data_IF_301665041077
#
_entry.id   IF_301665041077
#
_cell.length_a   1.000
_cell.length_b   1.000
_cell.length_c   1.000
_cell.angle_alpha   90.00
_cell.angle_beta   90.00
_cell.angle_gamma   90.00
#
_symmetry.space_group_name_H-M   'P 1'
#
loop_
_entity.id
_entity.type
_entity.pdbx_description
1 polymer ?
#
# COMPACT_ATOMS: atom_id res chain seq x y z
N UNK A 1 13.50 -21.46 8.84
CA UNK A 1 13.63 -20.02 8.44
C UNK A 1 12.28 -19.94 9.82
N UNK A 2 12.24 -19.10 10.79
CA UNK A 2 10.93 -18.69 11.68
C UNK A 2 10.46 -17.69 10.43
N UNK A 3 8.70 -18.03 10.02
CA UNK A 3 8.37 -16.76 9.95
C UNK A 3 8.23 -15.55 10.48
N UNK A 4 8.51 -14.46 9.81
CA UNK A 4 8.75 -12.89 10.54
C UNK A 4 7.28 -12.71 10.89
N UNK A 5 6.30 -12.35 9.87
CA UNK A 5 5.04 -12.76 10.18
C UNK A 5 3.96 -14.19 10.09
N UNK A 6 2.79 -14.10 10.77
CA UNK A 6 2.10 -15.27 10.54
C UNK A 6 1.01 -14.55 11.01
N UNK A 7 -0.77 -14.85 10.01
CA UNK A 7 -1.89 -14.20 9.89
C UNK A 7 -3.15 -15.34 10.03
N UNK A 8 -3.90 -15.14 10.24
CA UNK A 8 -4.83 -16.65 9.69
C UNK A 8 -5.10 -16.31 8.58
N UNK A 9 -4.88 -17.76 8.14
CA UNK A 9 -4.91 -18.58 6.52
C UNK A 9 -6.05 -19.39 6.76
N UNK A 10 -6.94 -19.43 7.33
CA UNK A 10 -8.13 -20.86 7.52
C UNK A 10 -8.76 -20.47 6.57
N UNK A 11 -9.34 -18.87 6.15
CA UNK A 11 -10.10 -18.90 4.65
C UNK A 11 -9.42 -18.36 3.60
N UNK A 12 -8.02 -19.41 3.73
CA UNK A 12 -7.17 -19.17 2.48
C UNK A 12 -6.38 -20.05 1.76
N UNK A 13 -6.48 -20.32 0.45
CA UNK A 13 -5.59 -21.36 0.33
C UNK A 13 -3.95 -21.33 -0.29
N UNK A 14 -3.09 -21.53 0.42
CA UNK A 14 -1.80 -21.06 -0.30
C UNK A 14 -1.94 -21.34 -1.72
N UNK A 15 -0.88 -20.19 -2.33
CA UNK A 15 -0.27 -20.92 -3.67
C UNK A 15 0.85 -20.83 -3.61
N UNK A 16 1.38 -22.35 -4.94
CA UNK A 16 2.63 -22.35 -5.35
C UNK A 16 2.84 -20.99 -6.12
N UNK A 17 3.96 -20.34 -5.64
CA UNK A 17 5.27 -19.46 -6.14
C UNK A 17 6.43 -19.87 -6.20
N UNK A 18 7.27 -19.44 -7.23
CA UNK A 18 8.79 -19.64 -6.37
C UNK A 18 8.62 -18.21 -5.27
N UNK A 19 9.20 -19.13 -4.70
CA UNK A 19 9.52 -18.38 -3.29
C UNK A 19 11.34 -17.76 -3.93
N UNK A 20 11.28 -16.49 -3.67
CA UNK A 20 12.04 -15.69 -3.57
C UNK A 20 12.66 -15.44 -2.25
N UNK A 21 14.25 -14.94 -2.08
CA UNK A 21 14.85 -14.21 -1.00
C UNK A 21 13.78 -13.58 0.35
N UNK A 22 13.13 -12.85 -0.81
CA UNK A 22 12.11 -11.97 -0.25
C UNK A 22 10.71 -11.68 -0.10
N UNK A 23 10.34 -13.20 -0.83
CA UNK A 23 8.83 -13.63 -0.69
C UNK A 23 8.62 -15.11 0.67
N UNK A 24 7.96 -14.73 1.31
CA UNK A 24 8.40 -15.64 2.94
C UNK A 24 6.57 -16.54 2.30
N UNK A 25 5.84 -15.93 1.49
CA UNK A 25 4.97 -16.81 1.31
C UNK A 25 3.59 -16.07 0.09
N UNK A 26 2.69 -16.94 -0.22
CA UNK A 26 1.65 -16.56 -1.11
C UNK A 26 0.54 -17.14 -0.80
N UNK A 27 -0.95 -16.89 -0.88
CA UNK A 27 -2.08 -17.20 -0.36
C UNK A 27 -3.40 -16.74 -1.63
N UNK A 28 -4.61 -17.29 -1.85
CA UNK A 28 -5.35 -17.01 -2.38
C UNK A 28 -6.62 -17.14 -1.18
N UNK A 29 -7.19 -15.60 -1.15
CA UNK A 29 -8.14 -15.50 0.04
C UNK A 29 -9.52 -15.05 -0.52
N UNK A 30 -10.49 -15.51 -0.18
CA UNK A 30 -12.03 -15.29 -1.14
C UNK A 30 -11.03 -15.01 -2.13
N UNK A 31 -12.34 -14.11 -3.25
CA UNK A 31 -12.33 -14.58 -4.73
C UNK A 31 -11.35 -13.55 -5.24
N UNK A 32 -10.91 -14.29 -5.83
CA UNK A 32 -9.14 -13.41 -6.55
C UNK A 32 -8.70 -12.66 -6.01
N UNK A 33 -8.46 -12.74 -4.63
CA UNK A 33 -7.41 -11.83 -3.88
C UNK A 33 -6.46 -13.26 -3.25
N UNK A 34 -5.26 -12.03 -3.87
CA UNK A 34 -4.00 -12.21 -3.86
C UNK A 34 -3.54 -11.74 -2.57
N UNK A 35 -3.38 -12.97 -1.67
CA UNK A 35 -2.17 -12.21 -0.15
C UNK A 35 -0.72 -12.25 -0.54
N UNK A 36 0.16 -11.59 -0.02
CA UNK A 36 1.52 -12.01 -0.29
C UNK A 36 2.33 -11.48 1.11
N UNK A 37 3.40 -12.44 1.42
CA UNK A 37 3.97 -11.47 2.90
C UNK A 37 5.35 -11.29 2.27
N UNK A 38 6.45 -10.53 2.34
CA UNK A 38 7.71 -10.34 1.86
C UNK A 38 8.66 -9.98 3.50
N UNK A 39 9.69 -10.23 3.08
CA UNK A 39 10.74 -9.98 4.70
C UNK A 39 12.02 -9.64 3.24
N UNK A 40 12.01 -8.61 4.42
CA UNK A 40 13.44 -7.55 3.67
C UNK A 40 14.28 -7.02 4.80
N UNK A 41 15.47 -7.91 4.34
CA UNK A 41 16.58 -7.33 5.50
C UNK A 41 17.47 -6.46 4.60
N UNK A 42 16.78 -4.92 4.53
CA UNK A 42 17.33 -3.42 3.95
C UNK A 42 16.20 -2.69 4.97
N UNK A 43 17.00 -1.20 5.10
CA UNK A 43 16.36 -0.23 5.49
C UNK A 43 14.78 0.00 4.54
N UNK A 44 13.88 -0.11 4.94
CA UNK A 44 12.78 0.15 4.56
C UNK A 44 12.48 1.32 3.39
N UNK A 45 12.71 1.18 2.27
CA UNK A 45 12.22 2.22 1.61
C UNK A 45 10.89 3.22 2.00
N UNK A 46 11.14 4.12 2.72
CA UNK A 46 9.97 5.05 3.27
C UNK A 46 10.16 6.49 2.45
N UNK A 47 9.38 7.28 2.41
CA UNK A 47 10.34 8.21 1.71
C UNK A 47 9.94 9.18 2.65
N UNK A 48 9.23 9.30 4.01
CA UNK A 48 8.82 10.16 5.46
C UNK A 48 9.12 8.91 6.07
N UNK A 49 8.95 10.23 7.52
CA UNK A 49 9.13 9.27 8.81
C UNK A 49 7.55 8.90 9.47
N UNK A 50 7.73 7.91 10.23
CA UNK A 50 6.01 7.84 10.86
C UNK A 50 5.87 8.36 11.81
N UNK A 51 6.01 9.63 12.50
CA UNK A 51 6.41 10.70 13.21
C UNK A 51 5.11 11.68 12.43
N UNK A 52 5.08 11.89 11.62
CA UNK A 52 4.12 13.39 10.52
C UNK A 52 3.32 12.24 9.32
N UNK A 53 1.87 12.00 9.99
CA UNK A 53 1.38 11.70 9.04
C UNK A 53 1.34 12.47 7.62
N UNK A 54 1.03 13.93 7.99
CA UNK A 54 0.44 14.75 6.63
C UNK A 54 1.78 14.69 5.49
N UNK A 55 2.97 15.01 6.30
CA UNK A 55 4.44 14.85 5.33
C UNK A 55 4.58 13.36 5.01
N UNK A 56 4.01 12.22 5.50
CA UNK A 56 4.45 10.98 4.91
C UNK A 56 3.00 10.41 3.67
N UNK A 57 2.16 11.33 4.08
CA UNK A 57 1.07 11.18 2.96
C UNK A 57 1.52 11.97 1.82
N UNK A 58 2.17 12.65 2.01
CA UNK A 58 2.55 14.12 0.46
C UNK A 58 3.59 13.17 0.12
N UNK A 59 4.28 12.98 0.47
CA UNK A 59 5.93 12.10 0.26
C UNK A 59 5.22 10.52 -0.22
N UNK A 60 4.32 9.61 0.16
CA UNK A 60 4.13 8.18 -0.40
C UNK A 60 2.99 8.39 -1.94
N UNK A 61 2.35 10.16 -1.91
CA UNK A 61 1.50 10.24 -2.99
C UNK A 61 2.78 10.29 -4.66
N UNK A 62 3.64 11.14 -4.26
CA UNK A 62 5.15 11.08 -5.29
C UNK A 62 5.89 10.17 -5.45
N UNK A 63 5.83 9.30 -4.43
CA UNK A 63 6.47 7.92 -4.83
C UNK A 63 5.75 6.99 -5.43
N UNK A 64 4.79 6.88 -5.16
CA UNK A 64 3.53 6.27 -5.81
C UNK A 64 3.17 6.99 -7.68
N UNK A 65 3.24 7.80 -7.80
CA UNK A 65 3.44 7.97 -8.92
C UNK A 65 4.63 7.99 -9.52
N UNK A 66 5.80 8.25 -9.08
CA UNK A 66 7.00 7.38 -9.74
C UNK A 66 6.79 6.33 -10.43
N UNK A 67 6.44 5.46 -9.27
CA UNK A 67 6.18 4.24 -9.69
C UNK A 67 5.17 3.96 -10.92
N UNK A 68 4.68 4.48 -11.48
CA UNK A 68 3.63 4.98 -12.39
C UNK A 68 1.45 4.27 -11.64
N UNK A 69 1.74 3.88 -10.47
CA UNK A 69 0.72 3.72 -9.46
C UNK A 69 -0.22 5.22 -9.08
N UNK A 70 -1.44 5.54 -8.90
CA UNK A 70 -2.03 6.74 -8.15
C UNK A 70 -2.12 5.67 -6.30
N UNK A 71 -1.79 6.84 -5.10
CA UNK A 71 -1.67 6.63 -3.97
C UNK A 71 -3.73 6.71 -3.49
N UNK A 72 -4.48 5.70 -2.88
CA UNK A 72 -6.11 6.28 -2.87
C UNK A 72 -6.12 6.23 -1.03
N UNK A 73 -4.81 5.62 -0.33
CA UNK A 73 -5.43 6.06 1.32
C UNK A 73 -4.05 5.21 1.75
N UNK A 74 -3.56 6.21 2.59
CA UNK A 74 -2.80 6.18 3.25
C UNK A 74 -2.73 6.11 4.88
N UNK A 75 -2.16 5.65 5.60
CA UNK A 75 -2.54 5.79 7.28
C UNK A 75 -1.62 5.44 8.15
N UNK A 76 -0.93 5.30 9.16
CA UNK A 76 -0.65 4.83 10.18
C UNK A 76 -0.90 3.98 11.34
N UNK A 77 -0.65 2.72 11.19
CA UNK A 77 -1.96 1.80 11.71
C UNK A 77 -1.03 0.80 13.03
N UNK A 78 -1.43 -0.03 13.69
CA UNK A 78 -0.27 -0.36 14.74
C UNK A 78 -1.01 -2.12 14.76
N UNK A 79 0.33 -2.53 14.18
CA UNK A 79 0.30 -4.43 14.13
C UNK A 79 1.29 -5.22 15.23
N UNK A 80 0.53 -5.51 15.96
CA UNK A 80 1.71 -6.58 16.63
C UNK A 80 2.39 -5.67 17.88
N UNK A 81 1.70 -4.23 18.32
CA UNK A 81 2.37 -3.23 18.72
C UNK A 81 3.32 -2.57 18.22
N UNK A 82 3.92 -2.57 16.71
CA UNK A 82 4.41 -1.74 16.29
C UNK A 82 3.90 -0.93 15.36
N UNK A 83 4.35 0.34 15.38
CA UNK A 83 3.60 1.23 14.36
C UNK A 83 4.26 0.33 12.83
N UNK A 84 2.56 0.83 11.66
CA UNK A 84 2.73 0.29 10.33
C UNK A 84 2.36 1.41 9.14
N UNK A 85 2.58 1.51 8.38
CA UNK A 85 1.92 2.38 7.29
C UNK A 85 1.03 1.37 6.56
N UNK A 86 0.03 1.38 6.43
CA UNK A 86 -1.12 1.11 5.55
C UNK A 86 -0.97 1.95 4.39
N UNK A 87 -1.10 1.57 3.53
CA UNK A 87 -1.44 2.16 1.96
C UNK A 87 -2.56 1.39 1.07
N UNK A 88 -3.15 2.00 0.44
CA UNK A 88 -4.04 1.35 -0.79
C UNK A 88 -3.42 2.63 -1.58
N UNK A 89 -3.44 2.04 -3.37
CA UNK A 89 -2.66 2.17 -4.65
C UNK A 89 -3.66 1.51 -5.76
N UNK A 90 -3.23 1.65 -6.33
CA UNK A 90 -4.25 1.24 -8.06
C UNK A 90 -2.96 1.74 -8.67
N UNK A 91 -3.04 1.01 -9.60
CA UNK A 91 -2.00 0.70 -10.88
C UNK A 91 -2.60 0.04 -11.95
N UNK A 92 -1.91 0.08 -13.06
CA UNK A 92 -2.27 -0.19 -14.52
C UNK A 92 -1.92 -1.99 -14.30
N UNK A 93 -2.21 -2.68 -14.90
CA UNK A 93 -2.08 -4.18 -14.94
C UNK A 93 -0.93 -4.58 -15.78
N UNK A 94 0.15 -4.94 -15.96
CA UNK A 94 0.92 -5.22 -16.61
C UNK A 94 0.42 -5.78 -17.39
N UNK A 95 0.87 -5.62 -19.04
CA UNK A 95 0.73 -6.10 -20.24
C UNK A 95 -0.61 -6.11 -20.68
N UNK A 96 -1.59 -5.64 -19.85
CA UNK A 96 -2.94 -4.91 -20.27
C UNK A 96 -3.47 -3.79 -20.68
N UNK A 97 -4.21 -3.32 -21.74
CA UNK A 97 -4.54 -2.19 -22.38
C UNK A 97 -5.48 -1.41 -21.40
N UNK A 98 -6.32 -2.20 -20.68
CA UNK A 98 -7.56 -1.68 -19.77
C UNK A 98 -7.34 -2.17 -18.40
N UNK A 99 -7.96 -1.84 -17.36
CA UNK A 99 -8.35 -2.61 -16.15
C UNK A 99 -6.94 -1.98 -14.86
N UNK A 100 -7.68 -1.70 -13.90
CA UNK A 100 -6.79 -1.63 -12.82
C UNK A 100 -6.25 -2.98 -11.76
N UNK A 101 -5.42 -3.30 -11.23
CA UNK A 101 -5.07 -3.61 -9.86
C UNK A 101 -4.84 -2.34 -8.59
N UNK A 102 -5.73 -3.14 -7.64
CA UNK A 102 -5.45 -2.57 -6.35
C UNK A 102 -5.01 -3.08 -5.27
N UNK A 103 -4.00 -2.96 -4.06
CA UNK A 103 -3.48 -3.15 -4.11
C UNK A 103 -3.24 -2.66 -2.15
N UNK A 104 -3.30 -3.61 -1.22
CA UNK A 104 -3.63 -2.82 -0.08
C UNK A 104 -2.13 -2.80 0.47
N UNK A 105 -1.57 -2.31 1.16
CA UNK A 105 -0.22 -2.90 1.19
C UNK A 105 0.20 -2.67 2.93
N UNK A 106 0.42 -3.08 3.91
CA UNK A 106 0.85 -2.95 5.39
C UNK A 106 2.13 -3.27 5.37
N UNK A 107 3.54 -2.18 5.54
CA UNK A 107 4.91 -2.30 5.87
C UNK A 107 4.88 -1.94 7.52
N UNK A 108 5.62 -3.08 7.66
CA UNK A 108 6.27 -2.92 9.26
C UNK A 108 7.83 -2.28 9.55
N UNK A 109 8.14 -1.52 9.40
CA UNK A 109 9.40 -0.69 9.62
C UNK A 109 10.38 -1.11 11.00
N UNK A 110 11.44 -1.91 10.51
CA UNK A 110 12.43 -1.45 11.76
C UNK A 110 13.84 -1.06 10.75
N UNK A 111 14.89 -0.16 11.78
CA UNK A 111 15.78 0.49 11.80
C UNK A 111 17.11 -0.30 10.17
N UNK A 112 17.14 -1.69 10.07
CA UNK A 112 17.80 -1.97 8.69
C UNK A 112 16.45 -3.42 8.22
N UNK A 113 15.24 -3.45 8.42
CA UNK A 113 14.49 -4.00 7.54
C UNK A 113 13.06 -3.62 7.39
N UNK A 114 12.23 -4.68 6.90
CA UNK A 114 11.12 -4.76 7.03
C UNK A 114 9.95 -6.12 6.65
N UNK A 115 9.15 -5.98 7.05
CA UNK A 115 7.99 -7.15 6.95
C UNK A 115 6.73 -6.32 6.62
N UNK A 116 6.45 -7.06 5.43
CA UNK A 116 5.55 -6.39 4.05
C UNK A 116 4.30 -7.25 3.90
N UNK A 117 2.91 -6.97 4.61
CA UNK A 117 1.90 -7.71 4.16
C UNK A 117 1.34 -6.98 3.48
N UNK A 118 0.85 -7.89 1.80
CA UNK A 118 -0.04 -7.15 0.40
C UNK A 118 -1.48 -7.85 0.84
N UNK A 119 -1.89 -7.20 -0.08
CA UNK A 119 -3.34 -8.00 -0.33
C UNK A 119 -3.63 -7.29 -1.77
N UNK A 120 -3.96 -7.88 -2.85
CA UNK A 120 -4.12 -7.81 -3.85
C UNK A 120 -5.14 -8.24 -5.26
N UNK A 121 -6.10 -7.33 -5.95
CA UNK A 121 -6.98 -7.92 -6.85
C UNK A 121 -6.85 -7.32 -7.49
N UNK A 122 -7.42 -7.87 -9.18
CA UNK A 122 -7.31 -7.19 -10.05
C UNK A 122 -8.72 -7.14 -11.09
N UNK A 123 -9.25 -5.86 -11.76
CA UNK A 123 -10.49 -6.04 -12.16
C UNK A 123 -10.36 -7.43 -13.01
N UNK A 124 -11.46 -7.68 -13.46
CA UNK A 124 -11.27 -8.80 -14.04
C UNK A 124 -13.09 -8.55 -14.99
N UNK A 125 -12.94 -8.89 -16.02
CA UNK A 125 -14.28 -8.58 -17.19
C UNK A 125 -14.45 -7.69 -17.69
N UNK A 126 -15.45 -6.70 -17.62
CA UNK A 126 -15.90 -5.85 -17.75
C UNK A 126 -15.16 -4.51 -16.71
N UNK A 127 -14.22 -4.03 -17.12
CA UNK A 127 -13.29 -3.16 -16.14
C UNK A 127 -14.15 -1.33 -16.35
N UNK A 128 -13.85 -0.71 -15.11
CA UNK A 128 -14.09 0.39 -14.71
C UNK A 128 -15.43 0.56 -15.15
N UNK A 129 -16.38 -0.29 -14.78
CA UNK A 129 -17.87 -0.27 -14.34
C UNK A 129 -18.06 0.30 -12.73
N UNK A 130 -17.43 0.54 -11.86
CA UNK A 130 -17.49 1.59 -10.71
C UNK A 130 -17.41 2.81 -11.07
N UNK A 131 -16.15 3.00 -11.63
CA UNK A 131 -15.81 4.65 -12.32
C UNK A 131 -17.38 5.25 -13.24
N UNK A 132 -17.92 3.80 -13.94
CA UNK A 132 -18.98 4.55 -14.54
C UNK A 132 -19.89 4.78 -14.36
N UNK A 133 -20.45 4.12 -13.35
CA UNK A 133 -21.74 4.15 -12.38
C UNK A 133 -21.26 5.79 -11.64
N UNK A 134 -20.47 5.77 -11.13
CA UNK A 134 -20.05 6.97 -9.99
C UNK A 134 -20.14 8.71 -10.99
N UNK A 135 -19.68 8.36 -12.01
CA UNK A 135 -19.77 9.09 -13.22
C UNK A 135 -21.29 9.66 -13.94
N UNK A 136 -22.35 8.26 -13.69
CA UNK A 136 -23.64 8.88 -14.14
C UNK A 136 -24.40 9.20 -13.41
N UNK A 137 -24.20 9.33 -12.08
CA UNK A 137 -24.36 9.81 -11.27
C UNK A 137 -23.63 11.34 -10.65
N UNK A 138 -22.59 11.51 -11.04
CA UNK A 138 -22.02 12.70 -9.95
C UNK A 138 -21.47 13.31 -11.10
N UNK A 139 -21.63 13.19 -12.64
CA UNK A 139 -20.92 13.78 -13.53
C UNK A 139 -19.67 13.54 -13.68
N UNK A 140 -18.67 13.70 -14.75
CA UNK A 140 -17.51 13.98 -15.75
C UNK A 140 -16.38 14.11 -14.23
N UNK A 141 -16.56 14.92 -13.67
CA UNK A 141 -15.79 16.00 -12.84
C UNK A 141 -15.38 15.22 -11.68
N UNK A 142 -16.34 14.16 -11.00
CA UNK A 142 -16.16 13.32 -10.22
C UNK A 142 -15.26 12.31 -10.37
N UNK A 143 -14.66 11.70 -11.99
CA UNK A 143 -12.96 11.05 -11.97
C UNK A 143 -11.79 12.32 -12.06
N UNK A 144 -11.93 13.36 -11.91
CA UNK A 144 -10.63 14.60 -12.01
C UNK A 144 -10.59 15.63 -10.36
N UNK A 145 -10.42 14.57 -9.35
CA UNK A 145 -10.27 15.23 -8.25
C UNK A 145 -8.88 15.53 -7.98
N UNK A 146 -9.04 17.02 -6.98
CA UNK A 146 -7.41 16.94 -6.20
C UNK A 146 -6.95 15.76 -5.74
N UNK A 147 -5.87 15.15 -5.52
CA UNK A 147 -5.79 14.44 -4.62
C UNK A 147 -5.73 15.08 -3.18
N UNK A 148 -6.26 14.66 -2.32
CA UNK A 148 -6.32 15.15 -1.14
C UNK A 148 -5.06 15.12 -0.06
N UNK A 149 -4.25 14.87 -0.14
CA UNK A 149 -2.70 14.84 0.37
C UNK A 149 -1.80 15.31 -0.87
N UNK A 150 -2.12 15.46 -1.87
CA UNK A 150 -0.90 16.33 -2.45
C UNK A 150 -1.36 17.18 -3.98
N UNK A 151 -1.98 18.33 -3.41
CA UNK A 151 -2.89 19.30 -4.31
C UNK A 151 -2.07 19.50 -5.25
N UNK A 152 -2.33 19.70 -6.39
CA UNK A 152 -1.47 20.12 -7.56
C UNK A 152 -0.31 19.14 -8.05
N UNK A 153 -0.17 17.95 -7.62
CA UNK A 153 0.87 17.05 -7.93
C UNK A 153 0.30 16.90 -9.61
N UNK A 154 1.33 15.99 -10.22
CA UNK A 154 1.15 15.10 -11.66
C UNK A 154 0.99 14.18 -11.12
N UNK A 155 -0.20 13.62 -11.42
CA UNK A 155 -0.10 11.84 -10.82
C UNK A 155 -0.63 10.44 -12.54
N UNK A 156 0.41 9.81 -12.11
CA UNK A 156 0.19 8.93 -13.57
C UNK A 156 -1.02 8.29 -13.62
N UNK A 157 -1.47 8.31 -12.32
CA UNK A 157 -3.31 7.77 -12.49
C UNK A 157 -4.09 8.99 -11.16
N UNK A 158 -4.98 9.77 -11.74
CA UNK A 158 -5.60 10.38 -11.24
C UNK A 158 -6.51 9.34 -9.76
N UNK A 159 -6.60 10.39 -8.75
CA UNK A 159 -7.94 10.55 -7.89
C UNK A 159 -9.22 10.58 -8.26
N UNK A 160 -10.21 9.87 -7.82
CA UNK A 160 -11.48 10.13 -8.07
C UNK A 160 -12.03 9.48 -6.88
N UNK A 161 -13.73 10.16 -6.92
CA UNK A 161 -14.60 9.85 -6.64
C UNK A 161 -14.82 8.46 -6.24
N UNK A 162 -14.67 7.17 -7.06
CA UNK A 162 -15.13 6.14 -7.13
C UNK A 162 -13.76 5.34 -5.97
N UNK A 163 -13.13 5.99 -5.93
CA UNK A 163 -12.10 5.29 -5.06
C UNK A 163 -12.29 5.62 -3.89
N UNK A 164 -13.12 6.66 -3.17
CA UNK A 164 -14.17 6.74 -1.94
C UNK A 164 -14.52 5.42 -1.31
N UNK A 165 -14.35 5.20 -0.08
CA UNK A 165 -14.55 3.97 0.43
C UNK A 165 -16.12 3.91 0.69
N UNK A 166 -16.87 5.35 0.83
CA UNK A 166 -18.38 5.10 0.81
C UNK A 166 -19.23 4.25 -0.06
N UNK A 167 -18.43 3.89 -0.76
CA UNK A 167 -19.19 3.57 -2.18
C UNK A 167 -19.10 1.70 -2.30
N UNK A 168 -18.33 1.52 -1.46
CA UNK A 168 -18.13 -0.07 -1.00
C UNK A 168 -19.06 -1.05 -1.15
N UNK A 169 -20.28 -0.35 -0.26
CA UNK A 169 -21.02 -1.26 -0.11
C UNK A 169 -22.42 -1.18 -0.98
N UNK A 170 -22.08 -0.79 -2.87
CA UNK A 170 -22.61 -0.69 -3.45
C UNK A 170 -22.13 -1.88 -4.63
N UNK A 171 -20.54 -2.14 -4.41
CA UNK A 171 -19.76 -2.50 -5.08
C UNK A 171 -18.91 -3.59 -4.41
N UNK A 172 -19.38 -5.05 -3.62
CA UNK A 172 -18.99 -5.86 -2.98
C UNK A 172 -18.33 -6.85 -3.39
N UNK A 173 -18.03 -6.58 -5.18
CA UNK A 173 -17.16 -7.77 -5.36
C UNK A 173 -16.27 -7.03 -6.86
N UNK A 174 -16.28 -5.31 -6.15
CA UNK A 174 -15.02 -4.53 -6.98
C UNK A 174 -13.74 -5.37 -6.31
N UNK A 175 -12.90 -5.06 -7.01
CA UNK A 175 -11.34 -5.03 -6.59
C UNK A 175 -10.84 -4.43 -5.40
N UNK A 176 -11.31 -3.07 -5.39
CA UNK A 176 -10.78 -2.26 -4.60
C UNK A 176 -11.44 -2.93 -2.97
N UNK A 177 -13.03 -2.52 -2.87
CA UNK A 177 -13.85 -3.35 -2.25
C UNK A 177 -12.96 -4.63 -1.67
N UNK A 178 -12.84 -5.63 -2.18
CA UNK A 178 -12.48 -6.63 -1.85
C UNK A 178 -11.42 -6.57 -1.14
N UNK A 179 -10.58 -5.94 -1.49
CA UNK A 179 -9.07 -5.69 -0.84
C UNK A 179 -9.40 -5.15 0.28
N UNK A 180 -10.18 -3.97 0.80
CA UNK A 180 -10.28 -3.48 2.41
C UNK A 180 -10.82 -4.07 2.96
N UNK A 181 -11.69 -5.24 2.29
CA UNK A 181 -12.82 -6.11 3.28
C UNK A 181 -11.68 -6.57 3.86
N UNK A 182 -10.38 -7.41 3.13
CA UNK A 182 -9.91 -8.57 2.97
C UNK A 182 -8.47 -7.90 4.45
N UNK A 183 -7.98 -6.73 3.94
CA UNK A 183 -7.11 -5.83 4.92
C UNK A 183 -7.97 -5.97 6.17
N UNK A 184 -9.24 -5.38 6.33
CA UNK A 184 -9.87 -5.29 7.77
C UNK A 184 -10.11 -7.08 8.17
N UNK A 185 -10.55 -8.05 7.82
CA UNK A 185 -10.76 -9.19 8.05
C UNK A 185 -8.91 -9.55 8.93
N UNK A 186 -7.76 -9.42 8.00
CA UNK A 186 -6.51 -10.08 8.14
C UNK A 186 -6.02 -9.39 9.21
N UNK A 187 -5.79 -8.28 8.85
CA UNK A 187 -4.60 -6.84 9.32
C UNK A 187 -4.89 -7.63 11.56
N UNK A 188 -5.76 -7.34 12.38
CA UNK A 188 -6.18 -7.78 13.38
C UNK A 188 -5.08 -8.98 13.81
N UNK A 189 -5.51 -10.45 12.66
CA UNK A 189 -4.79 -11.71 12.85
C UNK A 189 -3.38 -11.61 13.47
N UNK A 190 -2.45 -10.50 12.38
CA UNK A 190 -1.22 -10.45 12.00
C UNK A 190 -0.22 -10.60 13.75
N UNK A 191 0.29 -11.45 13.41
CA UNK A 191 1.71 -11.98 14.72
C UNK A 191 2.38 -11.75 14.32
N UNK A 192 3.48 -10.88 14.72
CA UNK A 192 5.30 -10.84 14.41
C UNK A 192 6.33 -11.59 15.27
N UNK A 193 6.94 -12.40 14.66
CA UNK A 193 7.79 -13.03 15.65
C UNK A 193 8.56 -12.09 16.32
N UNK A 194 9.14 -12.30 17.38
CA UNK A 194 9.79 -11.75 18.80
C UNK A 194 11.26 -11.56 18.07
N UNK A 195 11.89 -12.45 17.88
CA UNK A 195 13.23 -11.68 16.95
C UNK A 195 13.09 -10.41 16.03
N UNK A 196 11.82 -10.07 15.42
CA UNK A 196 11.77 -9.03 14.50
C UNK A 196 11.13 -8.14 15.28
N UNK A 197 10.25 -7.78 16.41
CA UNK A 197 9.83 -7.00 17.38
C UNK A 197 10.63 -6.57 18.32
N UNK A 198 12.15 -7.33 18.35
CA UNK A 198 13.08 -7.02 18.71
C UNK A 198 14.29 -5.97 18.64
N UNK A 199 13.88 -5.94 17.45
CA UNK A 199 14.74 -5.13 16.33
C UNK A 199 15.02 -3.25 16.47
N UNK A 200 16.08 -2.74 15.74
CA UNK A 200 16.15 -1.37 16.04
C UNK A 200 14.63 -0.71 15.81
N UNK A 201 14.26 0.50 16.02
CA UNK A 201 13.01 1.19 15.53
C UNK A 201 14.04 1.61 14.59
N UNK A 202 12.41 2.03 12.89
CA UNK A 202 12.75 2.74 12.05
C UNK A 202 12.87 4.04 12.16
N UNK A 203 13.87 4.89 12.14
CA UNK A 203 13.82 6.37 11.99
C UNK A 203 14.83 6.69 10.39
N UNK A 204 14.09 7.19 9.76
CA UNK A 204 14.72 7.88 8.79
C UNK A 204 15.97 9.28 9.22
N UNK A 205 17.07 8.60 9.18
CA UNK A 205 18.21 9.18 8.87
C UNK A 205 17.61 10.24 8.31
N UNK A 206 18.10 11.88 8.89
CA UNK A 206 17.82 12.98 7.82
C UNK A 206 19.79 12.86 7.23
N UNK A 207 19.20 13.29 5.42
CA UNK A 207 20.32 13.26 4.52
C UNK A 207 21.09 14.02 4.84
N UNK A 208 22.63 13.48 5.15
CA UNK A 208 23.68 14.66 6.23
C UNK A 208 23.58 15.91 5.41
N UNK A 209 22.87 16.96 5.95
CA UNK A 209 23.14 18.56 6.09
C UNK A 209 24.68 18.84 5.00
N UNK A 210 24.39 18.99 3.79
CA UNK A 210 25.48 19.33 3.57
C UNK A 210 26.29 20.73 4.14
N UNK A 211 27.39 20.98 4.72
CA UNK A 211 27.88 21.90 5.34
C UNK A 211 27.96 22.46 4.23
N UNK A 212 26.91 23.74 4.51
CA UNK A 212 27.12 25.53 3.80
C UNK A 212 28.64 25.80 4.30
N UNK A 213 29.66 25.18 3.03
CA UNK A 213 30.78 25.98 3.23
C UNK A 213 30.62 27.44 3.39
N UNK A 214 30.69 28.54 4.23
CA UNK A 214 31.30 29.90 4.19
C UNK A 214 32.41 29.63 4.53
N UNK A 215 33.16 29.94 2.92
CA UNK A 215 34.75 30.36 2.62
C UNK A 215 34.48 32.00 2.51
N UNK A 216 34.71 32.61 3.81
CA UNK A 216 34.94 33.54 3.78
C UNK A 216 36.13 34.03 2.77
N UNK A 217 36.63 35.36 2.61
CA UNK A 217 37.47 36.18 2.52
C UNK A 217 38.64 35.34 1.99
N UNK A 218 39.23 36.23 0.60
CA UNK A 218 40.54 37.00 0.70
C UNK A 218 40.53 37.85 -0.47
#
# INVERSE_FOLDING_TARGET
>A
MNKIISFDTSACEPVDRPTTDELAGSWMCGPDVLVTVHEFELVPDLPAGLADLAVLRAALVHSAAAGGAGLIEADIIEIGGLPAVRQLIKTRIPGRTHGLAFIGAVTIPRADSSAVFKVQAVEQGITGMREALIVDRLGLDALSLMHPYAIGADLALPYNAADSAEYDPEFPEHPLTRVRTELSRLLPTIRLAEPFRARPEFTLTPAPRKRKWFGGRS
#
